data_IF_994516144375
#
_entry.id   IF_994516144375
#
_cell.length_a   1.000
_cell.length_b   1.000
_cell.length_c   1.000
_cell.angle_alpha   90.00
_cell.angle_beta   90.00
_cell.angle_gamma   90.00
#
_symmetry.space_group_name_H-M   'P 1'
#
loop_
_entity.id
_entity.type
_entity.pdbx_description
1 polymer ?
#
# COMPACT_ATOMS: atom_id res chain seq x y z
N UNK A 1 -14.23 -7.30 -9.36
CA UNK A 1 -13.75 -7.68 -11.03
C UNK A 1 -13.44 -6.45 -11.89
N UNK A 2 -11.98 -6.72 -12.31
CA UNK A 2 -11.40 -6.53 -13.21
C UNK A 2 -11.97 -6.34 -14.38
N UNK A 3 -12.77 -5.39 -15.65
CA UNK A 3 -13.10 -5.82 -16.84
C UNK A 3 -12.25 -6.22 -17.37
N UNK A 4 -12.10 -8.21 -17.47
CA UNK A 4 -11.17 -8.68 -18.69
C UNK A 4 -10.07 -9.12 -18.06
N UNK A 5 -9.38 -8.92 -17.14
CA UNK A 5 -7.96 -9.59 -16.69
C UNK A 5 -8.70 -10.69 -15.42
N UNK A 6 -7.95 -12.11 -16.05
CA UNK A 6 -7.71 -13.27 -15.04
C UNK A 6 -6.78 -13.21 -13.98
N UNK A 7 -6.62 -12.91 -13.38
CA UNK A 7 -5.00 -13.64 -12.35
C UNK A 7 -5.03 -14.91 -12.15
N UNK A 8 -4.13 -15.54 -11.62
CA UNK A 8 -3.98 -17.04 -11.62
C UNK A 8 -3.34 -16.82 -10.32
N UNK A 9 -3.99 -18.29 -9.91
CA UNK A 9 -3.60 -19.01 -8.15
C UNK A 9 -2.89 -20.04 -9.11
N UNK A 10 -1.16 -20.43 -8.68
CA UNK A 10 -0.84 -21.88 -8.71
C UNK A 10 -0.21 -21.94 -7.25
N UNK A 11 -0.47 -23.83 -7.26
CA UNK A 11 -0.41 -24.71 -5.81
C UNK A 11 1.07 -25.00 -6.31
N UNK A 12 1.68 -25.04 -5.14
CA UNK A 12 3.70 -25.72 -5.80
C UNK A 12 4.58 -25.01 -5.74
N UNK A 13 5.84 -25.16 -6.00
CA UNK A 13 7.16 -24.38 -6.70
C UNK A 13 6.65 -23.13 -7.05
N UNK A 14 5.78 -22.34 -7.14
CA UNK A 14 6.01 -21.09 -7.87
C UNK A 14 7.16 -20.04 -7.75
N UNK A 15 7.75 -19.93 -8.23
CA UNK A 15 8.51 -18.47 -8.21
C UNK A 15 8.27 -17.47 -9.03
N UNK A 16 8.28 -16.19 -8.54
CA UNK A 16 8.36 -15.44 -9.42
C UNK A 16 9.29 -15.32 -10.55
N UNK A 17 9.35 -15.49 -11.52
CA UNK A 17 10.09 -14.94 -12.67
C UNK A 17 10.55 -13.88 -13.12
N UNK A 18 12.24 -13.62 -13.25
CA UNK A 18 12.81 -12.32 -13.76
C UNK A 18 14.00 -12.03 -12.81
N UNK A 19 14.27 -10.93 -13.05
CA UNK A 19 15.28 -10.07 -12.29
C UNK A 19 14.24 -9.21 -11.89
N UNK A 20 14.82 -8.82 -10.28
CA UNK A 20 14.16 -7.72 -9.15
C UNK A 20 12.80 -8.36 -8.16
N UNK A 21 13.61 -9.16 -7.76
CA UNK A 21 12.69 -10.16 -6.63
C UNK A 21 13.09 -9.62 -5.08
N UNK A 22 12.36 -9.28 -4.48
CA UNK A 22 12.44 -8.82 -3.07
C UNK A 22 11.52 -9.74 -2.48
N UNK A 23 12.72 -10.08 -1.48
CA UNK A 23 12.42 -11.52 -0.74
C UNK A 23 11.74 -10.62 1.01
N UNK A 24 10.98 -10.95 1.10
CA UNK A 24 10.11 -10.12 1.95
C UNK A 24 10.06 -11.40 3.56
N UNK A 25 10.29 -11.25 4.67
CA UNK A 25 10.14 -12.44 5.74
C UNK A 25 9.13 -12.24 6.39
N UNK A 26 8.28 -13.38 6.26
CA UNK A 26 6.75 -13.75 6.97
C UNK A 26 7.38 -13.83 8.81
N UNK A 27 6.08 -12.91 9.46
CA UNK A 27 6.47 -13.53 11.31
C UNK A 27 4.70 -14.18 10.90
N UNK A 28 5.32 -14.88 12.05
CA UNK A 28 4.03 -15.82 12.38
C UNK A 28 3.01 -14.80 13.14
N UNK A 29 2.04 -14.83 12.63
CA UNK A 29 0.66 -13.83 13.36
C UNK A 29 0.17 -15.19 14.32
N UNK A 30 -0.85 -14.14 14.92
CA UNK A 30 -1.35 -15.22 15.71
C UNK A 30 -3.31 -15.61 14.93
N UNK A 31 -2.73 -16.91 15.19
CA UNK A 31 -4.25 -17.42 13.62
C UNK A 31 -3.11 -17.85 12.57
N UNK A 32 -4.45 -17.54 11.32
CA UNK A 32 -3.93 -17.55 10.15
C UNK A 32 -3.31 -16.37 9.61
N UNK A 33 -3.24 -15.49 10.60
CA UNK A 33 -2.56 -14.04 9.99
C UNK A 33 -1.43 -13.92 9.75
N UNK A 34 -1.36 -13.86 8.75
CA UNK A 34 0.23 -13.63 7.96
C UNK A 34 1.22 -12.03 8.14
N UNK A 35 1.69 -12.20 8.82
CA UNK A 35 2.33 -10.54 9.00
C UNK A 35 3.85 -10.20 8.25
N UNK A 36 4.41 -9.27 8.22
CA UNK A 36 5.35 -8.54 7.65
C UNK A 36 5.96 -7.33 9.10
N UNK A 37 7.21 -7.13 8.91
CA UNK A 37 7.88 -6.26 9.59
C UNK A 37 7.98 -5.08 8.75
N UNK A 38 7.24 -3.93 8.59
CA UNK A 38 7.26 -2.79 8.52
C UNK A 38 8.31 -2.41 9.17
N UNK A 39 9.78 -1.43 8.76
CA UNK A 39 10.50 -0.44 9.49
C UNK A 39 10.31 0.60 9.41
N UNK A 40 9.97 1.16 7.76
CA UNK A 40 9.69 2.58 7.62
C UNK A 40 9.25 2.72 6.22
N UNK A 41 8.24 3.75 6.24
CA UNK A 41 7.23 4.05 4.32
C UNK A 41 7.99 5.37 4.22
N UNK A 42 8.34 5.24 3.29
CA UNK A 42 8.55 6.78 2.13
C UNK A 42 7.30 7.08 1.40
N UNK A 43 6.57 8.31 1.27
CA UNK A 43 6.01 9.18 0.42
C UNK A 43 6.83 9.87 -0.52
N UNK A 44 7.05 9.57 -1.66
CA UNK A 44 7.39 10.77 -2.63
C UNK A 44 6.81 11.16 -3.79
N UNK A 45 6.81 11.90 -4.12
CA UNK A 45 6.21 12.83 -5.48
C UNK A 45 6.79 12.90 -6.58
N UNK A 46 6.58 12.42 -8.27
CA UNK A 46 7.65 12.68 -8.75
C UNK A 46 8.49 13.89 -8.88
N UNK A 47 7.84 15.03 -8.59
CA UNK A 47 8.51 16.20 -8.66
C UNK A 47 9.63 15.88 -7.17
N UNK A 48 9.45 15.56 -6.22
CA UNK A 48 9.82 15.78 -4.85
C UNK A 48 10.52 14.72 -4.40
N UNK A 49 11.46 15.16 -3.60
CA UNK A 49 12.14 13.91 -2.68
C UNK A 49 11.29 13.75 -1.22
N UNK A 50 11.30 12.55 -1.03
CA UNK A 50 10.22 11.82 0.49
C UNK A 50 10.97 11.74 1.43
N UNK A 51 10.60 11.73 2.71
CA UNK A 51 10.78 11.64 3.78
C UNK A 51 10.25 10.15 4.51
N UNK A 52 11.62 9.75 4.85
CA UNK A 52 11.52 8.35 5.74
C UNK A 52 10.71 8.19 7.03
N UNK A 53 9.57 8.10 6.76
CA UNK A 53 8.71 7.44 8.43
C UNK A 53 9.33 6.27 9.09
N UNK A 54 10.51 6.91 10.08
CA UNK A 54 10.55 5.57 10.44
C UNK A 54 9.94 5.13 11.95
N UNK A 55 9.66 3.79 11.72
CA UNK A 55 9.27 2.86 12.79
C UNK A 55 9.72 2.53 14.30
N UNK A 56 10.74 2.61 14.17
CA UNK A 56 11.54 2.92 15.83
C UNK A 56 11.61 4.04 16.46
N UNK A 57 10.86 5.36 16.65
CA UNK A 57 10.67 6.53 17.29
C UNK A 57 9.34 7.02 18.12
N UNK A 58 8.54 5.94 17.62
CA UNK A 58 7.29 5.50 18.05
C UNK A 58 6.89 4.27 18.59
N UNK A 59 6.14 3.83 19.24
CA UNK A 59 5.74 2.81 19.26
C UNK A 59 4.18 2.44 18.58
N UNK A 60 4.16 3.08 16.82
CA UNK A 60 3.50 3.12 16.71
C UNK A 60 3.30 2.33 14.81
N UNK A 61 4.01 1.10 14.84
CA UNK A 61 4.26 0.35 13.80
C UNK A 61 3.92 -1.06 14.36
N UNK A 62 2.33 -1.57 14.37
CA UNK A 62 2.09 -3.23 14.54
C UNK A 62 3.17 -3.96 13.30
N UNK A 63 3.07 -4.97 13.22
CA UNK A 63 3.50 -5.84 12.39
C UNK A 63 2.06 -5.49 10.98
N UNK A 64 2.94 -5.45 9.94
CA UNK A 64 1.95 -5.03 8.72
C UNK A 64 1.10 -6.46 8.71
N UNK A 65 -0.18 -6.23 8.09
CA UNK A 65 -1.40 -7.52 8.08
C UNK A 65 -0.73 -8.08 6.55
N UNK A 66 -0.68 -8.76 5.92
CA UNK A 66 -1.38 -9.67 4.94
C UNK A 66 -2.65 -10.36 4.85
N UNK A 67 -3.59 -9.19 3.77
CA UNK A 67 -5.36 -9.82 3.96
C UNK A 67 -5.80 -9.57 2.62
N UNK A 68 -5.61 -10.50 2.19
CA UNK A 68 -6.21 -10.28 0.51
C UNK A 68 -7.55 -11.00 0.88
N UNK A 69 -8.48 -10.43 1.72
CA UNK A 69 -9.88 -10.35 2.05
C UNK A 69 -9.94 -9.31 2.15
N UNK A 70 -9.55 -8.12 2.28
CA UNK A 70 -9.32 -6.61 1.74
C UNK A 70 -9.39 -6.63 0.37
N UNK A 71 -10.38 -5.36 -0.15
CA UNK A 71 -9.86 -4.74 -1.51
C UNK A 71 -9.04 -3.57 -1.00
N UNK A 72 -8.48 -2.73 -0.11
CA UNK A 72 -8.09 -1.95 -0.01
C UNK A 72 -6.98 -1.47 0.94
N UNK A 73 -5.84 -1.17 0.85
CA UNK A 73 -5.17 -0.79 1.73
C UNK A 73 -5.17 0.10 3.28
N UNK A 74 -4.53 -0.46 4.34
CA UNK A 74 -5.31 0.39 5.28
C UNK A 74 -3.38 0.97 6.14
N UNK A 75 -3.38 2.03 6.42
CA UNK A 75 -1.88 2.60 6.10
C UNK A 75 -2.37 3.52 8.02
N UNK A 76 -1.16 3.57 8.65
CA UNK A 76 -1.46 4.32 10.10
C UNK A 76 -1.07 6.00 9.56
N UNK A 77 -1.86 6.62 10.52
CA UNK A 77 -2.75 8.04 9.99
C UNK A 77 -1.66 8.97 9.59
N UNK A 78 -0.23 8.80 10.29
CA UNK A 78 0.97 9.45 9.60
C UNK A 78 1.44 8.88 8.42
N UNK A 79 1.33 8.21 7.59
CA UNK A 79 1.42 7.25 6.46
C UNK A 79 0.61 7.89 5.90
N UNK A 80 -1.01 8.20 5.75
CA UNK A 80 -2.05 8.63 5.16
C UNK A 80 -1.45 10.41 5.22
N UNK A 81 -1.51 10.97 6.15
CA UNK A 81 -1.16 12.01 5.91
C UNK A 81 0.01 12.53 4.96
N UNK A 82 0.76 12.14 5.38
CA UNK A 82 2.20 12.27 4.18
C UNK A 82 1.59 11.92 2.94
N UNK A 83 0.76 11.02 2.38
CA UNK A 83 0.41 10.77 1.32
C UNK A 83 -0.88 12.24 0.99
N UNK A 84 -1.59 12.51 1.81
CA UNK A 84 -2.04 13.43 1.46
C UNK A 84 -1.58 14.76 1.19
N UNK A 85 -0.40 15.06 2.12
CA UNK A 85 1.01 16.17 1.81
C UNK A 85 1.48 16.07 0.35
N UNK A 86 1.49 15.33 0.27
CA UNK A 86 2.62 14.92 -1.24
C UNK A 86 1.70 15.14 -2.20
N UNK A 87 0.21 14.68 -2.17
CA UNK A 87 -0.83 15.13 -3.20
C UNK A 87 -1.35 16.23 -3.24
N UNK A 88 -1.54 17.57 -2.03
CA UNK A 88 -1.47 18.09 -2.02
C UNK A 88 -0.33 19.12 -3.15
N UNK A 89 1.19 19.25 -2.51
CA UNK A 89 1.89 20.00 -3.05
C UNK A 89 2.48 19.73 -4.40
N UNK A 90 2.13 18.32 -5.05
CA UNK A 90 1.95 17.67 -6.24
C UNK A 90 0.91 19.12 -6.85
N UNK A 91 -0.02 18.77 -6.95
CA UNK A 91 -1.24 19.72 -6.89
C UNK A 91 -1.91 20.56 -6.75
N UNK A 92 -1.68 21.24 -5.92
CA UNK A 92 -2.43 22.22 -5.36
C UNK A 92 -3.30 21.36 -4.56
N UNK A 93 -4.22 22.29 -3.78
CA UNK A 93 -5.21 21.74 -2.69
C UNK A 93 -6.98 22.25 -3.31
N UNK A 94 -6.93 22.84 -4.80
CA UNK A 94 -8.14 22.44 -5.49
C UNK A 94 -8.13 21.23 -6.14
N UNK A 95 -7.18 20.93 -6.30
CA UNK A 95 -7.28 18.87 -7.22
C UNK A 95 -7.71 18.23 -6.10
N UNK A 96 -7.63 17.93 -4.69
CA UNK A 96 -7.52 17.27 -3.78
C UNK A 96 -9.23 17.36 -2.88
N UNK A 97 -9.61 16.65 -2.50
CA UNK A 97 -10.58 17.01 -1.71
C UNK A 97 -10.60 15.54 -0.10
N UNK A 98 -10.43 16.30 0.74
CA UNK A 98 -10.67 15.13 2.07
C UNK A 98 -11.78 14.93 2.13
N UNK A 99 -12.55 14.41 3.36
CA UNK A 99 -13.64 14.01 3.77
C UNK A 99 -15.21 13.53 2.90
N UNK A 100 -14.93 12.33 3.22
CA UNK A 100 -16.28 11.05 3.59
C UNK A 100 -15.63 10.59 4.54
N UNK A 101 -16.06 10.38 5.71
CA UNK A 101 -16.13 9.10 6.83
C UNK A 101 -17.47 8.38 5.70
N UNK A 102 -17.13 7.03 5.54
CA UNK A 102 -17.49 6.11 5.97
C UNK A 102 -17.14 4.69 6.30
N UNK A 103 -18.03 4.36 6.99
CA UNK A 103 -17.64 3.36 7.80
C UNK A 103 -16.53 3.24 8.84
N UNK A 104 -16.25 4.16 9.03
CA UNK A 104 -14.94 4.60 10.31
C UNK A 104 -13.54 4.68 9.82
N UNK A 105 -13.70 4.81 7.98
CA UNK A 105 -12.17 5.05 7.34
C UNK A 105 -12.34 6.33 6.87
N UNK A 106 -11.13 7.35 6.39
CA UNK A 106 -10.82 8.42 6.00
C UNK A 106 -10.41 7.79 4.52
N UNK A 107 -10.86 8.44 3.22
CA UNK A 107 -10.66 8.61 1.92
C UNK A 107 -9.87 9.73 1.34
N UNK A 108 -9.06 9.42 0.50
CA UNK A 108 -8.53 10.58 -0.29
C UNK A 108 -9.69 10.70 -1.85
N UNK A 109 -9.87 11.86 -1.78
CA UNK A 109 -10.25 11.91 -3.35
C UNK A 109 -9.67 13.12 -4.03
N UNK A 110 -9.26 13.14 -5.60
CA UNK A 110 -8.66 14.15 -6.02
C UNK A 110 -9.27 13.43 -7.52
N UNK A 111 -8.84 14.92 -8.71
CA UNK A 111 -9.05 15.17 -9.80
C UNK A 111 -8.50 14.01 -10.67
N UNK A 112 -9.45 13.40 -11.71
CA UNK A 112 -9.04 12.41 -12.56
C UNK A 112 -7.53 12.43 -13.33
N UNK A 113 -7.24 14.19 -13.76
CA UNK A 113 -6.21 14.81 -14.29
C UNK A 113 -4.82 14.59 -13.83
N UNK A 114 -5.30 13.92 -12.66
CA UNK A 114 -3.87 14.23 -11.77
C UNK A 114 -3.72 12.47 -11.56
N UNK A 115 -4.31 11.47 -11.69
CA UNK A 115 -3.92 10.34 -11.70
C UNK A 115 -2.35 9.53 -12.09
N UNK A 116 -1.98 10.53 -13.17
CA UNK A 116 -0.91 9.65 -13.48
C UNK A 116 0.61 10.27 -12.80
N UNK A 117 0.73 11.35 -11.92
CA UNK A 117 1.56 11.74 -11.25
C UNK A 117 1.09 11.58 -10.05
N UNK A 118 0.59 10.59 -9.04
CA UNK A 118 0.13 10.41 -8.04
C UNK A 118 1.71 10.13 -7.23
N UNK A 119 1.83 10.36 -5.94
CA UNK A 119 2.98 10.06 -5.10
C UNK A 119 3.60 8.29 -5.40
N UNK A 120 4.30 7.60 -5.04
CA UNK A 120 4.76 6.85 -4.72
C UNK A 120 5.52 6.20 -3.36
N UNK A 121 4.54 5.55 -2.96
CA UNK A 121 4.99 4.64 -1.39
C UNK A 121 5.55 3.58 -1.30
N UNK A 122 7.15 3.83 -0.78
CA UNK A 122 8.13 2.91 -1.21
C UNK A 122 8.42 2.34 0.86
N UNK A 123 7.99 0.92 0.03
CA UNK A 123 7.66 0.19 1.94
C UNK A 123 9.32 -0.15 2.31
N UNK A 124 9.48 0.23 3.17
CA UNK A 124 11.05 -0.58 3.44
C UNK A 124 10.35 -1.99 5.03
N UNK A 125 10.71 -2.98 4.86
CA UNK A 125 10.38 -4.50 5.21
C UNK A 125 11.56 -5.10 5.81
N UNK A 126 11.42 -5.51 6.99
CA UNK A 126 13.45 -6.14 8.08
C UNK A 126 13.95 -5.12 7.66
N UNK A 127 15.36 -4.78 7.90
CA UNK A 127 16.54 -4.47 7.69
C UNK A 127 16.93 -4.02 6.31
N UNK A 128 15.94 -4.43 5.30
CA UNK A 128 16.82 -3.81 3.98
C UNK A 128 16.01 -3.95 2.95
N UNK A 129 14.72 -5.01 3.01
CA UNK A 129 14.18 -5.24 1.77
C UNK A 129 12.98 -4.24 1.39
N UNK A 130 13.04 -3.50 0.19
CA UNK A 130 12.09 -2.50 -0.29
C UNK A 130 11.14 -2.59 -1.33
N UNK A 131 9.57 -2.07 -1.20
CA UNK A 131 8.72 -2.81 -2.53
C UNK A 131 8.35 -1.23 -2.69
N UNK A 132 7.95 -0.99 -3.89
CA UNK A 132 7.57 0.26 -4.39
C UNK A 132 5.61 0.13 -4.66
N UNK A 133 5.02 1.33 -4.26
CA UNK A 133 3.60 1.03 -4.65
C UNK A 133 3.30 2.03 -5.06
N UNK A 134 2.45 2.45 -6.53
CA UNK A 134 2.61 3.21 -7.37
C UNK A 134 0.90 3.75 -7.03
N UNK A 135 0.65 4.78 -6.25
CA UNK A 135 -0.71 5.04 -6.38
C UNK A 135 -1.70 5.39 -7.35
N UNK A 136 -0.88 5.56 -8.60
CA UNK A 136 -1.47 5.12 -10.24
C UNK A 136 -1.93 4.28 -10.65
N UNK A 137 -1.47 3.13 -10.40
CA UNK A 137 -1.64 1.73 -10.55
C UNK A 137 -3.05 1.16 -10.15
N UNK A 138 -4.16 1.30 -10.65
CA UNK A 138 -5.61 1.19 -9.93
C UNK A 138 -5.64 1.06 -8.51
N UNK A 139 -5.20 2.25 -7.74
CA UNK A 139 -5.48 2.46 -6.27
C UNK A 139 -6.43 3.64 -6.38
N UNK A 140 -7.51 3.12 -7.22
CA UNK A 140 -8.40 4.44 -7.12
C UNK A 140 -9.42 4.08 -8.05
N UNK A 141 -11.12 4.54 -7.89
CA UNK A 141 -12.39 4.55 -8.51
C UNK A 141 -12.22 5.86 -8.93
N UNK A 142 -13.20 6.11 -10.19
CA UNK A 142 -13.34 7.34 -10.51
C UNK A 142 -14.92 7.19 -10.31
N UNK A 143 -15.62 8.25 -10.58
CA UNK A 143 -17.19 8.64 -9.92
C UNK A 143 -16.87 10.44 -10.92
N UNK A 144 -17.01 9.92 -12.02
CA UNK A 144 -17.44 11.11 -13.02
C UNK A 144 -15.16 11.97 -12.63
N UNK A 145 -15.15 12.83 -12.66
CA UNK A 145 -14.26 14.09 -12.95
C UNK A 145 -13.16 13.83 -11.12
N UNK A 146 -14.07 12.89 -10.55
CA UNK A 146 -13.12 12.91 -9.25
C UNK A 146 -12.91 11.08 -9.16
N UNK A 147 -11.31 10.88 -7.89
CA UNK A 147 -11.38 9.83 -8.56
C UNK A 147 -10.85 9.67 -6.75
N UNK A 148 -11.01 8.36 -5.96
CA UNK A 148 -10.74 8.06 -5.04
C UNK A 148 -9.60 7.10 -4.24
N UNK A 149 -8.95 7.62 -3.71
CA UNK A 149 -7.80 5.96 -2.81
C UNK A 149 -8.25 5.52 -2.41
N UNK A 150 -8.12 3.91 -2.89
CA UNK A 150 -8.23 2.58 -2.41
C UNK A 150 -7.21 2.35 -1.15
N UNK A 151 -6.83 4.00 -0.69
CA UNK A 151 -5.85 4.02 0.27
C UNK A 151 -6.87 4.08 1.68
N UNK A 152 -7.10 3.73 2.66
CA UNK A 152 -7.75 4.12 4.06
C UNK A 152 -6.60 4.27 4.79
N UNK A 153 -7.02 5.42 5.96
CA UNK A 153 -6.96 5.34 7.16
C UNK A 153 -8.33 4.83 8.05
N UNK A 154 -7.49 4.34 9.37
CA UNK A 154 -9.14 3.85 10.07
C UNK A 154 -9.34 4.48 11.16
N UNK A 155 -10.01 5.07 11.27
CA UNK A 155 -10.39 6.12 12.56
C UNK A 155 -11.58 5.21 13.21
N UNK A 156 -11.41 4.62 14.09
CA UNK A 156 -11.89 4.46 15.23
C UNK A 156 -12.11 5.37 16.32
N UNK A 157 -13.12 5.96 16.73
CA UNK A 157 -13.22 7.17 17.68
C UNK A 157 -11.93 7.03 18.58
N UNK A 158 -11.92 6.23 18.88
CA UNK A 158 -11.02 6.31 20.36
C UNK A 158 -9.64 5.51 20.27
N UNK A 159 -9.34 4.87 19.30
CA UNK A 159 -7.85 4.72 19.08
C UNK A 159 -6.80 4.66 17.31
N UNK A 160 -5.95 5.86 17.32
CA UNK A 160 -5.56 5.34 16.10
C UNK A 160 -5.27 3.74 15.60
N UNK A 161 -5.66 3.16 14.49
CA UNK A 161 -4.85 1.89 13.56
C UNK A 161 -3.58 1.79 13.99
N UNK A 162 -2.48 2.15 14.54
CA UNK A 162 -0.97 1.96 14.42
C UNK A 162 -0.88 0.52 13.33
N UNK A 163 -1.58 0.31 12.11
CA UNK A 163 -1.66 -1.00 11.31
C UNK A 163 -1.26 -0.80 9.92
N UNK A 164 -0.34 -1.45 9.77
CA UNK A 164 -0.40 -1.31 7.98
C UNK A 164 -0.79 -2.87 7.50
N UNK A 165 -1.48 -2.69 6.73
CA UNK A 165 -2.75 -3.67 5.90
C UNK A 165 -2.63 -3.86 4.03
N UNK A 166 -1.87 -4.91 3.96
CA UNK A 166 -1.60 -4.80 2.60
C UNK A 166 -2.69 -6.02 1.43
N UNK A 167 -3.39 -4.89 1.37
CA UNK A 167 -5.41 -5.34 0.93
C UNK A 167 -4.98 -6.60 -0.62
N UNK A 168 -5.93 -7.06 -1.26
CA UNK A 168 -5.58 -7.42 -2.39
C UNK A 168 -5.36 -6.40 -3.51
N UNK A 169 -5.33 -5.53 -3.39
CA UNK A 169 -5.20 -4.80 -4.86
C UNK A 169 -3.47 -3.99 -4.90
N UNK A 170 -2.93 -4.85 -3.47
CA UNK A 170 -1.51 -4.38 -3.35
C UNK A 170 -0.84 -5.65 -4.33
N UNK A 171 -1.33 -6.97 -4.10
CA UNK A 171 -1.20 -7.72 -4.94
C UNK A 171 -1.50 -8.12 -6.46
N UNK A 172 -3.02 -7.50 -6.70
CA UNK A 172 -2.98 -7.48 -8.02
C UNK A 172 -2.14 -6.89 -8.76
N UNK A 173 -0.57 -6.12 -8.64
CA UNK A 173 -0.03 -5.40 -9.22
C UNK A 173 1.29 -6.23 -9.62
N UNK A 174 1.19 -7.87 -8.90
CA UNK A 174 2.87 -7.83 -8.37
C UNK A 174 2.75 -9.65 -9.22
N UNK A 175 3.59 -10.26 -9.52
CA UNK A 175 3.95 -11.91 -9.01
C UNK A 175 4.77 -11.84 -8.07
N UNK A 176 3.32 -12.71 -7.23
CA UNK A 176 3.74 -13.03 -5.69
C UNK A 176 3.76 -14.33 -5.08
N UNK A 177 4.47 -15.03 -4.55
CA UNK A 177 4.75 -16.37 -4.49
C UNK A 177 4.98 -16.40 -2.74
N UNK A 178 3.98 -17.12 -1.94
CA UNK A 178 3.76 -16.93 -0.16
C UNK A 178 4.38 -18.61 -0.39
N UNK A 179 5.75 -18.53 0.83
CA UNK A 179 6.59 -19.64 0.53
C UNK A 179 6.64 -19.80 2.03
N UNK A 180 5.50 -20.51 2.60
CA UNK A 180 5.92 -20.65 4.02
C UNK A 180 6.38 -21.82 5.01
N UNK A 181 7.16 -22.50 3.97
CA UNK A 181 8.09 -23.25 4.33
C UNK A 181 9.23 -22.61 4.87
N UNK A 182 9.65 -21.50 3.96
CA UNK A 182 10.92 -20.93 4.65
C UNK A 182 10.07 -19.74 4.79
N UNK A 183 9.04 -19.18 5.37
CA UNK A 183 8.34 -18.37 5.92
C UNK A 183 8.75 -16.71 4.96
N UNK A 184 8.81 -16.64 3.61
CA UNK A 184 8.59 -15.92 2.85
C UNK A 184 8.20 -15.33 1.93
N UNK A 185 7.86 -14.02 1.38
CA UNK A 185 6.82 -13.81 0.19
C UNK A 185 7.88 -13.28 -0.95
N UNK A 186 8.08 -13.97 -1.93
CA UNK A 186 8.67 -13.33 -3.38
C UNK A 186 7.69 -12.30 -3.46
N UNK A 187 8.20 -10.79 -3.84
CA UNK A 187 7.80 -10.27 -4.53
C UNK A 187 8.34 -9.58 -5.68
N UNK A 188 7.54 -9.75 -7.03
CA UNK A 188 8.33 -9.16 -8.11
C UNK A 188 7.86 -7.93 -8.71
N UNK A 189 8.27 -5.76 -8.34
CA UNK A 189 7.69 -5.36 -8.25
C UNK A 189 7.24 -5.30 -9.50
N UNK A 190 5.74 -4.42 -10.03
CA UNK A 190 5.43 -4.49 -11.66
C UNK A 190 6.79 -3.40 -12.79
N UNK A 191 6.93 -4.00 -13.43
CA UNK A 191 7.54 -2.97 -14.58
C UNK A 191 6.96 -1.87 -14.63
N UNK A 192 7.64 -0.87 -14.38
CA UNK A 192 6.95 0.66 -14.69
C UNK A 192 6.74 0.45 -15.87
N UNK A 193 5.83 1.43 -16.65
CA UNK A 193 4.42 0.73 -17.26
C UNK A 193 5.15 1.97 -18.53
#
# INVERSE_FOLDING_TARGET
VYHGLTGQLVLGDALPQGEDITLIPLRKGSGLATRIAVSAVLVRSPSTSGTWIEANNTTEFHPGTVDTGADFIVVPEIVFERIWEAIEDEFGRDRVESYAYIDAYQRIWFREDVVKRLPVMVVRVGTESTFEMHLSNHWHICEGTWCRLRVLDRVQQDKPLNKFILGAWFFAEHDVSFDFSRAVISLRNPRRP
#
